data_IF_411487439513
#
_entry.id   IF_411487439513
#
_cell.length_a   1.000
_cell.length_b   1.000
_cell.length_c   1.000
_cell.angle_alpha   90.00
_cell.angle_beta   90.00
_cell.angle_gamma   90.00
#
_symmetry.space_group_name_H-M   'P 1'
#
loop_
_entity.id
_entity.type
_entity.pdbx_description
1 polymer ?
#
# COMPACT_ATOMS: atom_id res chain seq x y z
N UNK A 1 -31.66 -53.43 -34.88
CA UNK A 1 -32.73 -54.36 -34.22
C UNK A 1 -33.26 -52.78 -33.45
N UNK A 2 -34.58 -52.97 -33.66
CA UNK A 2 -35.53 -52.13 -32.76
C UNK A 2 -35.93 -52.14 -31.84
N UNK A 3 -36.76 -51.27 -31.61
CA UNK A 3 -38.11 -50.83 -31.78
C UNK A 3 -38.77 -49.80 -30.83
N UNK A 4 -38.58 -48.72 -31.54
CA UNK A 4 -39.74 -47.69 -31.16
C UNK A 4 -40.73 -48.36 -30.49
N UNK A 5 -41.25 -47.43 -29.57
CA UNK A 5 -42.83 -47.48 -29.37
C UNK A 5 -43.18 -45.65 -28.80
N UNK A 6 -44.16 -45.26 -29.54
CA UNK A 6 -45.24 -43.87 -29.67
C UNK A 6 -46.28 -44.49 -28.35
N UNK A 7 -46.47 -42.98 -27.75
CA UNK A 7 -48.54 -43.04 -27.39
C UNK A 7 -47.89 -42.06 -26.16
N UNK A 8 -49.02 -41.09 -26.26
CA UNK A 8 -50.00 -40.12 -26.66
C UNK A 8 -50.57 -39.11 -25.37
N UNK A 9 -50.28 -38.15 -25.56
CA UNK A 9 -51.69 -37.01 -25.92
C UNK A 9 -52.49 -36.90 -24.95
N UNK A 10 -52.83 -36.41 -24.01
CA UNK A 10 -54.01 -35.84 -23.81
C UNK A 10 -54.53 -34.11 -23.02
N UNK A 11 -54.71 -33.57 -23.73
CA UNK A 11 -55.15 -32.18 -23.32
C UNK A 11 -56.12 -32.31 -22.16
N UNK A 12 -56.08 -31.47 -21.67
CA UNK A 12 -57.72 -30.86 -21.15
C UNK A 12 -57.21 -29.56 -20.37
N UNK A 13 -57.66 -28.62 -20.77
CA UNK A 13 -58.57 -27.20 -20.79
C UNK A 13 -59.26 -26.93 -19.50
N UNK A 14 -58.61 -25.61 -19.30
CA UNK A 14 -60.13 -24.56 -18.11
C UNK A 14 -59.92 -24.57 -17.11
N UNK A 15 -59.69 -23.05 -16.62
CA UNK A 15 -59.54 -22.80 -15.10
C UNK A 15 -59.10 -21.28 -14.94
N UNK A 16 -59.67 -20.12 -15.48
CA UNK A 16 -60.01 -18.86 -15.24
C UNK A 16 -60.08 -18.57 -13.52
N UNK A 17 -58.95 -18.12 -12.83
CA UNK A 17 -59.52 -17.39 -11.36
C UNK A 17 -58.32 -16.31 -11.44
N UNK A 18 -59.23 -15.23 -11.99
CA UNK A 18 -58.84 -13.70 -11.49
C UNK A 18 -58.53 -13.78 -9.48
N UNK A 19 -57.62 -13.76 -9.59
CA UNK A 19 -57.49 -13.48 -7.81
C UNK A 19 -56.25 -12.43 -7.96
N UNK A 20 -57.12 -11.07 -7.49
CA UNK A 20 -56.18 -9.57 -7.24
C UNK A 20 -55.20 -10.18 -6.31
N UNK A 21 -54.02 -10.17 -6.05
CA UNK A 21 -53.35 -9.86 -4.79
C UNK A 21 -53.43 -8.05 -4.71
N UNK A 22 -53.72 -7.37 -3.35
CA UNK A 22 -53.33 -6.18 -2.86
C UNK A 22 -51.92 -6.58 -3.23
N UNK A 23 -51.21 -5.30 -3.32
CA UNK A 23 -50.00 -4.95 -3.57
C UNK A 23 -49.81 -4.23 -1.87
N UNK A 24 -48.57 -5.44 -1.24
CA UNK A 24 -48.01 -4.89 -0.30
C UNK A 24 -47.11 -3.77 -0.87
N UNK A 25 -46.97 -2.48 0.19
CA UNK A 25 -46.49 -1.72 0.03
C UNK A 25 -45.02 -1.97 -0.02
N UNK A 26 -43.89 -1.88 -0.90
CA UNK A 26 -42.56 -2.52 -0.65
C UNK A 26 -42.07 -1.52 -0.02
N UNK A 27 -42.17 -1.63 1.48
CA UNK A 27 -40.85 -0.96 2.48
C UNK A 27 -39.47 -0.96 1.47
N UNK A 28 -38.66 -0.30 1.67
CA UNK A 28 -37.55 0.10 1.18
C UNK A 28 -36.66 -1.28 1.65
N UNK A 29 -36.28 -2.11 0.58
CA UNK A 29 -35.30 -3.22 1.19
C UNK A 29 -34.50 -2.62 2.13
N UNK A 30 -33.71 -3.05 3.37
CA UNK A 30 -32.45 -2.65 3.66
C UNK A 30 -31.36 -3.09 2.37
N UNK A 31 -31.42 -2.24 1.40
CA UNK A 31 -30.00 -2.87 0.88
C UNK A 31 -29.03 -2.20 1.33
N UNK A 32 -28.47 -3.18 1.85
CA UNK A 32 -26.99 -3.65 2.40
C UNK A 32 -26.37 -2.55 2.19
N UNK A 33 -25.70 -1.12 2.66
CA UNK A 33 -24.93 -0.54 2.02
C UNK A 33 -24.47 -1.31 2.50
N UNK A 34 -23.44 -1.80 1.31
CA UNK A 34 -22.17 -2.15 1.16
C UNK A 34 -21.70 -1.15 0.88
N UNK A 35 -20.96 -0.34 2.39
CA UNK A 35 -20.24 1.00 2.13
C UNK A 35 -19.16 0.59 1.27
N UNK A 36 -18.79 0.95 0.48
CA UNK A 36 -17.65 0.61 -0.44
C UNK A 36 -16.90 1.69 0.42
N UNK A 37 -16.43 1.18 1.92
CA UNK A 37 -15.53 1.91 2.82
C UNK A 37 -14.26 1.81 1.77
N UNK A 38 -13.97 3.00 1.67
CA UNK A 38 -12.38 3.31 0.84
C UNK A 38 -11.58 2.06 0.78
N UNK A 39 -11.23 0.95 -0.18
CA UNK A 39 -10.39 0.06 0.04
C UNK A 39 -9.47 0.10 -0.44
N UNK A 40 -9.14 1.49 -0.05
CA UNK A 40 -7.50 1.79 0.07
C UNK A 40 -6.71 1.48 1.39
N UNK A 41 -6.25 0.23 1.68
CA UNK A 41 -5.67 -0.63 2.76
C UNK A 41 -4.82 1.01 3.93
N UNK A 42 -5.73 0.87 5.10
CA UNK A 42 -5.21 2.11 6.08
C UNK A 42 -3.65 2.45 5.55
N UNK A 43 -3.39 4.12 5.73
CA UNK A 43 -2.07 4.28 5.75
C UNK A 43 -1.34 3.54 6.76
N UNK A 44 -0.23 3.10 6.90
CA UNK A 44 0.69 2.74 7.98
C UNK A 44 1.05 3.70 8.96
N UNK A 45 0.59 3.76 10.27
CA UNK A 45 1.00 4.77 11.58
C UNK A 45 2.48 4.95 11.46
N UNK A 46 3.55 4.60 10.74
CA UNK A 46 4.69 5.56 10.71
C UNK A 46 4.62 5.91 9.43
N UNK A 47 3.74 5.90 8.71
CA UNK A 47 4.25 7.20 7.43
C UNK A 47 4.26 8.69 7.77
N UNK A 48 4.62 9.03 7.24
CA UNK A 48 4.75 10.80 7.70
C UNK A 48 3.59 11.48 6.70
N UNK A 49 2.16 11.44 7.49
CA UNK A 49 1.16 11.58 5.89
C UNK A 49 0.77 12.96 6.44
N UNK A 50 1.29 13.90 7.63
CA UNK A 50 1.23 15.10 7.62
C UNK A 50 2.35 16.14 6.56
N UNK A 51 3.49 15.20 6.42
CA UNK A 51 4.88 15.80 5.34
C UNK A 51 4.08 15.67 4.00
N UNK A 52 3.36 14.45 3.35
CA UNK A 52 2.91 14.00 2.12
C UNK A 52 1.75 14.98 2.12
N UNK A 53 1.10 15.48 2.91
CA UNK A 53 0.41 16.48 2.75
C UNK A 53 0.31 17.97 2.32
N UNK A 54 1.74 18.19 2.58
CA UNK A 54 2.36 19.77 2.28
C UNK A 54 2.32 19.95 0.84
N UNK A 55 2.45 21.37 0.54
CA UNK A 55 2.75 21.57 -0.53
C UNK A 55 4.19 20.99 -0.76
N UNK A 56 4.65 21.00 -2.14
CA UNK A 56 6.30 20.53 -2.53
C UNK A 56 7.31 22.14 -1.72
N UNK A 57 8.08 21.77 -1.16
CA UNK A 57 9.05 22.60 -0.87
C UNK A 57 10.09 23.34 -1.76
N UNK A 58 10.77 22.26 -2.36
CA UNK A 58 11.50 22.38 -3.45
C UNK A 58 11.42 21.54 -5.21
N UNK A 59 11.77 22.25 -5.96
CA UNK A 59 11.53 21.31 -7.18
C UNK A 59 13.14 20.50 -7.20
N UNK A 60 14.10 20.43 -6.33
CA UNK A 60 15.21 19.71 -6.33
C UNK A 60 15.70 19.35 -4.92
N UNK A 61 15.91 17.81 -4.52
CA UNK A 61 16.46 17.56 -3.40
C UNK A 61 17.14 16.92 -3.16
N UNK A 62 18.21 17.06 -2.05
CA UNK A 62 19.17 15.97 -2.27
C UNK A 62 18.80 14.93 -0.62
N UNK A 63 18.66 13.75 -0.30
CA UNK A 63 18.12 13.11 -0.14
C UNK A 63 18.75 11.95 0.33
N UNK A 64 18.96 11.04 1.71
CA UNK A 64 19.40 9.96 1.67
C UNK A 64 18.36 8.99 2.04
N UNK A 65 18.34 7.72 2.10
CA UNK A 65 17.07 6.69 2.45
C UNK A 65 17.75 5.77 3.38
N UNK A 66 16.79 4.87 4.62
CA UNK A 66 16.90 3.86 4.73
C UNK A 66 15.89 3.45 4.24
N UNK A 67 15.87 1.98 3.42
CA UNK A 67 14.49 1.24 3.23
C UNK A 67 14.56 -0.05 3.79
N UNK A 68 13.06 -0.46 4.64
CA UNK A 68 13.36 -1.59 5.40
C UNK A 68 12.03 -2.27 5.22
N UNK A 69 11.82 -3.17 4.36
CA UNK A 69 11.08 -4.41 3.83
C UNK A 69 10.07 -5.26 4.35
N UNK A 70 9.36 -6.32 4.15
CA UNK A 70 9.07 -7.07 4.98
C UNK A 70 8.87 -8.29 3.86
N UNK A 71 8.72 -9.38 4.50
CA UNK A 71 7.96 -10.93 3.21
C UNK A 71 6.97 -10.87 1.95
N UNK A 72 6.25 -10.32 2.36
CA UNK A 72 5.47 -9.74 2.17
C UNK A 72 5.07 -9.34 0.35
N UNK A 73 6.99 -8.38 0.21
CA UNK A 73 6.61 -7.91 -0.74
C UNK A 73 8.13 -8.78 -1.59
N UNK A 74 8.33 -10.22 -1.62
CA UNK A 74 9.39 -11.03 -2.46
C UNK A 74 9.14 -10.47 -3.56
N UNK A 75 7.46 -10.54 -3.88
CA UNK A 75 7.41 -10.61 -5.66
C UNK A 75 8.16 -9.35 -6.35
N UNK A 76 8.03 -8.24 -5.61
CA UNK A 76 8.74 -6.75 -5.90
C UNK A 76 10.04 -6.78 -6.05
N UNK A 77 10.66 -7.70 -5.25
CA UNK A 77 12.14 -7.82 -5.76
C UNK A 77 12.96 -9.25 -6.68
N UNK A 78 12.11 -9.71 -7.08
CA UNK A 78 12.08 -10.87 -8.17
C UNK A 78 13.36 -11.65 -7.49
N UNK A 79 13.27 -12.00 -6.47
CA UNK A 79 13.71 -13.33 -5.82
C UNK A 79 14.79 -12.58 -4.85
N UNK A 80 15.27 -11.60 -4.83
CA UNK A 80 16.59 -10.62 -3.82
C UNK A 80 15.82 -9.87 -2.92
N UNK A 81 15.18 -10.39 -2.30
CA UNK A 81 14.99 -9.63 -0.54
C UNK A 81 15.89 -9.82 0.15
N UNK A 82 16.17 -8.89 1.01
CA UNK A 82 17.04 -9.35 2.25
C UNK A 82 16.18 -10.46 2.86
N UNK A 83 17.42 -10.92 3.41
CA UNK A 83 17.15 -12.21 4.62
C UNK A 83 16.47 -11.73 5.63
N UNK A 84 17.01 -10.76 6.27
CA UNK A 84 16.13 -9.70 7.43
C UNK A 84 14.83 -9.57 6.78
N UNK A 85 14.38 -8.79 5.43
CA UNK A 85 12.76 -8.73 5.64
C UNK A 85 12.06 -10.68 5.02
N UNK A 86 13.18 -11.14 4.59
CA UNK A 86 11.92 -11.86 4.56
C UNK A 86 11.67 -12.72 5.82
N UNK A 87 12.10 -12.51 7.00
CA UNK A 87 11.74 -12.73 8.12
C UNK A 87 10.32 -12.36 9.20
N UNK A 88 10.99 -10.98 8.38
CA UNK A 88 9.86 -10.17 9.12
C UNK A 88 8.23 -9.87 8.67
N UNK A 89 7.17 -9.64 9.18
CA UNK A 89 6.04 -9.30 8.62
C UNK A 89 6.36 -7.34 8.91
N UNK A 90 5.26 -7.19 8.25
CA UNK A 90 5.00 -5.75 7.94
C UNK A 90 4.99 -4.90 9.29
N UNK A 91 4.14 -5.48 10.32
CA UNK A 91 3.78 -5.40 11.95
C UNK A 91 5.08 -4.85 12.12
N UNK A 92 6.35 -6.05 12.12
CA UNK A 92 7.64 -5.88 12.41
C UNK A 92 8.75 -5.06 11.76
N UNK A 93 8.02 -4.48 10.64
CA UNK A 93 9.16 -3.48 9.82
C UNK A 93 8.45 -2.11 10.54
N UNK A 94 6.97 -1.87 11.05
CA UNK A 94 6.60 -0.76 11.39
C UNK A 94 7.31 -0.75 12.89
N UNK A 95 7.09 -1.67 13.55
CA UNK A 95 8.37 -1.72 14.81
C UNK A 95 9.57 -1.00 14.40
N UNK A 96 10.27 -1.62 13.91
CA UNK A 96 11.87 -1.25 13.28
C UNK A 96 11.94 0.04 12.92
N UNK A 97 10.64 0.80 11.97
CA UNK A 97 10.95 2.10 11.65
C UNK A 97 10.80 2.99 12.54
N UNK A 98 9.52 2.46 13.50
CA UNK A 98 9.84 4.11 14.55
C UNK A 98 10.86 3.68 15.77
N UNK A 99 11.70 2.18 15.72
CA UNK A 99 13.04 2.30 16.68
C UNK A 99 13.87 3.55 16.20
N UNK A 100 13.76 3.29 14.58
CA UNK A 100 15.08 4.29 14.13
C UNK A 100 14.26 5.48 14.01
N UNK A 101 13.18 5.91 13.93
CA UNK A 101 13.21 7.34 13.97
C UNK A 101 13.10 7.61 15.19
N UNK A 102 13.08 7.07 16.42
CA UNK A 102 13.34 7.42 18.07
C UNK A 102 14.93 7.09 18.15
N UNK A 103 15.83 6.73 17.59
CA UNK A 103 17.23 6.95 17.47
C UNK A 103 17.62 8.42 16.81
N UNK A 104 17.11 8.82 15.53
CA UNK A 104 17.49 9.40 14.95
C UNK A 104 16.59 10.60 15.70
N UNK A 105 15.98 10.80 16.44
CA UNK A 105 15.09 11.74 17.28
C UNK A 105 16.60 12.34 18.56
N UNK A 106 16.49 10.87 18.84
CA UNK A 106 17.61 11.44 20.14
C UNK A 106 19.21 11.89 19.26
N UNK A 107 19.04 11.87 18.11
CA UNK A 107 20.61 12.33 17.80
C UNK A 107 21.57 11.61 17.02
N UNK A 108 20.92 10.03 16.85
CA UNK A 108 22.11 9.37 15.69
C UNK A 108 22.31 9.58 14.67
N UNK A 109 23.27 9.33 14.03
CA UNK A 109 23.85 9.88 12.99
C UNK A 109 23.25 8.92 11.75
N UNK A 110 22.32 9.66 10.95
CA UNK A 110 22.09 9.35 9.86
C UNK A 110 22.56 8.50 8.92
N UNK A 111 23.78 7.93 8.50
CA UNK A 111 24.37 7.22 7.75
C UNK A 111 25.04 6.18 8.50
N UNK A 112 25.42 6.41 9.54
CA UNK A 112 25.41 5.19 10.77
C UNK A 112 24.86 4.08 10.66
N UNK A 113 23.23 4.86 10.41
CA UNK A 113 21.52 4.00 11.21
C UNK A 113 21.65 3.36 9.32
N UNK A 114 21.63 3.93 8.45
CA UNK A 114 21.88 3.53 6.96
C UNK A 114 22.67 2.57 6.92
N UNK A 115 23.96 2.51 7.32
CA UNK A 115 24.88 1.23 6.53
C UNK A 115 24.45 -0.05 7.40
N UNK A 116 23.48 0.36 8.81
CA UNK A 116 23.69 -0.72 9.67
C UNK A 116 21.94 -1.45 9.28
N UNK A 117 21.64 -0.68 8.90
CA UNK A 117 19.35 -1.25 8.76
C UNK A 117 19.94 -1.33 7.17
N UNK A 118 19.35 -0.17 6.52
CA UNK A 118 18.77 -0.13 5.39
C UNK A 118 18.74 -1.34 4.29
N UNK A 119 18.02 -2.13 3.90
CA UNK A 119 17.97 -3.31 2.70
C UNK A 119 18.30 -2.89 1.33
N UNK A 120 17.76 -1.37 1.64
CA UNK A 120 18.85 -0.88 -0.20
C UNK A 120 20.65 -0.96 0.40
N UNK A 121 21.26 -2.27 -0.28
CA UNK A 121 22.31 -2.36 0.24
C UNK A 121 23.47 -1.45 -0.86
N UNK A 122 22.93 -1.48 -1.55
CA UNK A 122 24.06 -0.37 -2.61
C UNK A 122 24.12 0.62 -2.70
N UNK A 123 23.05 1.69 -1.76
CA UNK A 123 22.72 3.08 -1.49
C UNK A 123 24.02 3.34 -0.23
N UNK A 124 23.03 2.03 0.88
CA UNK A 124 23.80 1.83 2.29
C UNK A 124 25.23 1.66 2.20
N UNK A 125 26.08 0.79 1.07
CA UNK A 125 27.53 0.72 1.51
C UNK A 125 28.16 2.13 0.61
N UNK A 126 27.65 2.70 0.17
CA UNK A 126 27.94 3.93 -0.88
C UNK A 126 27.89 4.98 -0.60
N UNK A 127 26.96 4.93 0.42
CA UNK A 127 26.67 6.65 1.42
C UNK A 127 25.82 7.15 0.18
N UNK A 128 25.42 6.78 -0.76
CA UNK A 128 24.67 7.41 -1.92
C UNK A 128 23.77 8.39 -1.74
N UNK A 129 23.84 9.69 -2.09
CA UNK A 129 22.62 10.29 -2.10
C UNK A 129 21.83 10.29 -3.37
N UNK A 130 20.21 10.47 -3.10
CA UNK A 130 19.67 10.67 -4.19
C UNK A 130 19.74 12.49 -4.70
N UNK A 131 19.46 12.83 -5.35
CA UNK A 131 18.99 14.37 -6.41
C UNK A 131 17.66 13.98 -6.79
N UNK A 132 16.69 14.43 -6.28
CA UNK A 132 15.39 14.03 -6.73
C UNK A 132 14.69 15.21 -6.89
N UNK A 133 14.66 14.99 -8.28
CA UNK A 133 13.23 16.33 -8.99
C UNK A 133 12.17 15.74 -9.23
N UNK A 134 11.06 16.51 -9.83
CA UNK A 134 9.85 15.45 -10.32
C UNK A 134 9.53 14.56 -10.76
N UNK A 135 10.35 14.75 -12.04
CA UNK A 135 10.58 13.89 -13.17
C UNK A 135 11.43 12.42 -12.83
N UNK A 136 12.84 13.11 -11.97
CA UNK A 136 13.19 11.71 -11.19
C UNK A 136 12.75 9.98 -11.81
N UNK A 137 13.75 9.44 -12.23
CA UNK A 137 13.02 8.17 -12.42
C UNK A 137 13.25 7.08 -10.74
N UNK A 138 12.29 7.72 -9.69
CA UNK A 138 12.04 7.02 -8.23
C UNK A 138 10.79 6.75 -8.18
N UNK A 139 10.41 5.95 -7.40
CA UNK A 139 9.16 5.78 -6.88
C UNK A 139 8.14 6.99 -6.27
N UNK A 140 6.95 6.71 -6.76
CA UNK A 140 6.25 8.39 -6.71
C UNK A 140 6.54 8.48 -5.20
N UNK A 141 6.02 7.53 -4.22
CA UNK A 141 5.88 8.27 -2.71
C UNK A 141 7.39 8.46 -2.52
N UNK A 142 8.16 8.21 -3.07
CA UNK A 142 9.90 8.57 -2.64
C UNK A 142 9.42 10.29 -3.11
N UNK A 143 9.83 10.43 -4.44
CA UNK A 143 9.47 11.90 -4.64
C UNK A 143 9.13 12.72 -4.48
N UNK A 144 7.54 12.59 -4.17
CA UNK A 144 6.62 12.85 -3.12
C UNK A 144 7.02 13.25 -2.32
N UNK A 145 7.68 12.82 -0.82
CA UNK A 145 7.85 12.83 0.31
C UNK A 145 9.61 13.59 0.47
N UNK A 146 10.19 13.62 -0.28
CA UNK A 146 11.39 14.06 -0.83
C UNK A 146 11.78 15.53 -0.96
N UNK A 147 10.40 15.92 -1.82
CA UNK A 147 10.54 17.27 -2.19
C UNK A 147 9.38 17.90 -1.34
N UNK A 148 8.69 17.39 -0.09
CA UNK A 148 7.75 17.99 1.02
C UNK A 148 9.00 18.33 2.21
N UNK A 149 9.87 17.33 2.31
CA UNK A 149 10.73 17.91 3.21
C UNK A 149 11.91 19.24 3.38
N UNK A 150 11.56 19.62 4.69
CA UNK A 150 12.49 20.62 4.70
C UNK A 150 14.00 20.04 4.92
N UNK A 151 15.01 21.21 4.93
CA UNK A 151 16.35 20.32 4.88
C UNK A 151 16.46 20.14 6.44
N UNK A 152 16.90 18.81 6.68
CA UNK A 152 17.39 18.16 7.83
C UNK A 152 16.21 17.48 8.34
N UNK A 153 15.04 17.72 7.53
CA UNK A 153 14.19 17.13 8.26
C UNK A 153 13.46 15.83 7.59
N UNK A 154 12.98 14.59 8.82
CA UNK A 154 13.45 13.05 8.25
C UNK A 154 11.38 12.96 8.18
N UNK A 155 11.58 12.33 7.31
CA UNK A 155 9.93 11.67 7.16
C UNK A 155 10.39 9.88 6.92
N UNK A 156 8.91 9.61 6.72
CA UNK A 156 8.68 7.97 6.53
C UNK A 156 7.47 8.00 5.34
N UNK A 157 7.97 7.60 4.02
CA UNK A 157 6.85 6.88 2.87
C UNK A 157 7.25 5.39 2.82
N UNK A 158 5.98 4.32 2.34
CA UNK A 158 5.82 3.73 2.05
C UNK A 158 5.41 3.53 1.06
N UNK A 159 5.94 2.12 -0.09
CA UNK A 159 5.92 1.96 -1.31
C UNK A 159 5.83 0.23 -1.87
N UNK A 160 5.99 0.13 -3.23
CA UNK A 160 6.02 -1.49 -3.21
C UNK A 160 7.29 -2.19 -2.54
N UNK A 161 8.18 -0.92 -2.24
CA UNK A 161 9.60 -1.92 -1.83
C UNK A 161 9.94 -2.08 -0.40
N UNK A 162 8.90 -1.08 0.42
CA UNK A 162 8.94 -1.25 1.55
C UNK A 162 8.75 0.34 2.28
N UNK A 163 8.98 0.44 3.45
CA UNK A 163 9.40 1.75 4.57
C UNK A 163 10.51 2.62 3.97
N UNK A 164 10.12 3.63 3.45
CA UNK A 164 11.62 4.37 3.17
C UNK A 164 11.93 5.84 4.44
N UNK A 165 12.62 5.36 5.06
CA UNK A 165 13.08 6.61 5.94
C UNK A 165 13.92 7.32 5.46
N UNK A 166 13.50 8.38 5.18
CA UNK A 166 13.66 9.59 4.40
C UNK A 166 14.72 10.66 4.84
N UNK A 167 15.57 11.31 4.84
CA UNK A 167 16.56 12.58 5.27
C UNK A 167 16.85 13.47 3.94
N UNK A 168 16.30 14.78 4.07
CA UNK A 168 17.14 15.47 3.14
C UNK A 168 18.27 16.46 4.20
N UNK A 169 19.30 16.69 3.02
CA UNK A 169 20.37 17.48 3.22
C UNK A 169 20.50 18.65 2.53
N UNK A 170 21.64 19.24 2.75
CA UNK A 170 20.97 20.38 1.97
C UNK A 170 21.72 20.74 0.65
#
# INVERSE_FOLDING_TARGET
MNRSVLASVTILALGTALGGCPGSPGGPSPMNKINSGDLTPPVSPVVSAEILAREPVANTATVKHILISWRDLSENFQGHLDPRAAKRSKADAEAEVRSLLKQLQAGADFDTLMKASSEDTGSAASGHAFTVTPDAQLVIEFRQLSLRLNTGEVGVCQSDYGFHIIKRFP
#
